data_IF_149602508978
#
_entry.id   IF_149602508978
#
_cell.length_a   1.000
_cell.length_b   1.000
_cell.length_c   1.000
_cell.angle_alpha   90.00
_cell.angle_beta   90.00
_cell.angle_gamma   90.00
#
_symmetry.space_group_name_H-M   'P 1'
#
loop_
_entity.id
_entity.type
_entity.pdbx_description
1 polymer ?
#
# COMPACT_ATOMS: atom_id res chain seq x y z
N UNK A 1 9.55 -5.96 10.32
CA UNK A 1 10.81 -4.33 10.06
C UNK A 1 9.38 -3.52 10.96
N UNK A 2 9.03 -3.44 12.02
CA UNK A 2 8.13 -2.75 12.70
C UNK A 2 8.20 -1.30 12.49
N UNK A 3 7.18 -0.56 11.73
CA UNK A 3 6.83 0.65 11.77
C UNK A 3 6.09 0.85 12.98
N UNK A 4 6.85 0.72 14.16
CA UNK A 4 6.29 1.52 15.51
C UNK A 4 7.11 2.93 16.10
N UNK A 5 6.09 3.44 16.22
CA UNK A 5 6.47 4.90 17.20
C UNK A 5 6.81 5.87 16.19
N UNK A 6 6.10 6.98 15.32
CA UNK A 6 5.92 8.39 15.48
C UNK A 6 5.21 9.21 14.68
N UNK A 7 3.65 9.23 14.99
CA UNK A 7 2.68 9.72 13.83
C UNK A 7 2.41 9.97 12.43
N UNK A 8 3.16 8.46 12.02
CA UNK A 8 2.61 8.56 10.78
C UNK A 8 1.62 7.51 10.03
N UNK A 9 0.63 7.99 9.90
CA UNK A 9 -0.87 7.06 9.13
C UNK A 9 -1.10 6.01 9.04
N UNK A 10 -1.26 5.04 9.25
CA UNK A 10 -1.02 3.65 8.79
C UNK A 10 -2.09 3.19 8.54
N UNK A 11 -2.57 2.73 7.72
CA UNK A 11 -3.52 1.36 7.32
C UNK A 11 -3.26 0.36 6.50
N UNK A 12 -3.55 -0.77 7.35
CA UNK A 12 -3.86 -2.32 6.93
C UNK A 12 -4.94 -2.54 6.25
N UNK A 13 -4.76 -3.31 5.48
CA UNK A 13 -5.75 -3.98 4.12
C UNK A 13 -5.49 -5.48 4.12
N UNK A 14 -6.19 -6.80 4.37
CA UNK A 14 -5.87 -7.72 3.84
C UNK A 14 -6.98 -8.12 2.90
N UNK A 15 -6.48 -9.00 1.77
CA UNK A 15 -7.14 -9.56 0.53
C UNK A 15 -7.24 -10.70 0.60
N UNK A 16 -8.38 -10.96 0.09
CA UNK A 16 -8.14 -12.90 -0.51
C UNK A 16 -8.08 -12.62 -1.73
N UNK A 17 -7.16 -13.93 -2.27
CA UNK A 17 -6.99 -14.67 -3.53
C UNK A 17 -8.06 -14.19 -4.10
N UNK A 18 -8.55 -13.58 -5.54
CA UNK A 18 -9.75 -13.12 -6.71
C UNK A 18 -10.48 -11.96 -5.41
N UNK A 19 -9.84 -11.02 -4.12
CA UNK A 19 -10.66 -10.41 -3.74
C UNK A 19 -10.18 -8.94 -4.44
N UNK A 20 -11.28 -8.12 -4.82
CA UNK A 20 -10.66 -6.65 -4.78
C UNK A 20 -11.46 -5.97 -3.68
N UNK A 21 -9.96 -4.96 -3.01
CA UNK A 21 -10.56 -3.80 -1.91
C UNK A 21 -10.04 -2.34 -2.45
N UNK A 22 -10.86 -1.68 -2.07
CA UNK A 22 -10.95 -0.30 -2.28
C UNK A 22 -11.10 0.73 -0.99
N UNK A 23 -10.14 1.51 -0.94
CA UNK A 23 -10.07 2.08 0.10
C UNK A 23 -9.47 3.57 -0.17
N UNK A 24 -10.06 4.77 0.84
CA UNK A 24 -9.56 6.44 0.66
C UNK A 24 -8.27 5.77 1.80
N UNK A 25 -6.93 6.25 1.78
CA UNK A 25 -6.19 6.55 2.05
C UNK A 25 -6.28 8.31 3.10
N UNK A 26 -6.66 7.45 4.43
CA UNK A 26 -6.78 8.68 5.23
C UNK A 26 -5.75 9.53 6.02
N UNK A 27 -5.43 10.65 6.37
CA UNK A 27 -4.12 11.12 7.12
C UNK A 27 -3.40 11.69 6.11
N UNK A 28 -3.80 11.50 5.19
CA UNK A 28 -2.44 12.14 3.47
C UNK A 28 -2.44 13.49 3.46
N UNK A 29 -1.60 14.21 3.62
CA UNK A 29 -1.80 15.97 3.21
C UNK A 29 -0.99 16.14 2.20
N UNK A 30 -1.21 17.07 1.38
CA UNK A 30 -0.63 17.10 0.02
C UNK A 30 1.08 17.49 0.23
N UNK A 31 2.11 16.90 -0.82
CA UNK A 31 3.18 16.77 -0.46
C UNK A 31 3.48 15.54 0.39
N UNK A 32 2.83 14.58 1.04
CA UNK A 32 2.96 13.42 1.39
C UNK A 32 3.57 12.50 1.03
N UNK A 33 4.49 11.66 1.29
CA UNK A 33 5.08 10.11 1.10
C UNK A 33 3.91 9.28 1.42
N UNK A 34 3.59 8.13 0.16
CA UNK A 34 2.84 7.06 0.43
C UNK A 34 3.54 5.99 0.36
N UNK A 35 3.76 4.72 1.03
CA UNK A 35 4.53 4.18 1.34
C UNK A 35 3.61 3.05 1.25
N UNK A 36 3.92 1.74 0.29
CA UNK A 36 2.92 0.56 0.25
C UNK A 36 3.88 -0.21 0.61
N UNK A 37 3.49 -1.18 1.46
CA UNK A 37 4.26 -2.53 2.31
C UNK A 37 3.69 -4.03 1.67
N UNK A 38 3.55 -4.65 1.31
CA UNK A 38 2.89 -6.24 0.75
C UNK A 38 3.67 -6.76 1.69
N UNK A 39 2.96 -7.56 2.19
CA UNK A 39 3.23 -8.68 3.11
C UNK A 39 2.44 -9.79 2.79
N UNK A 40 2.98 -11.19 2.59
CA UNK A 40 2.27 -12.30 2.56
C UNK A 40 1.68 -12.95 3.43
N UNK A 41 0.58 -13.02 3.98
CA UNK A 41 -0.34 -13.96 5.00
C UNK A 41 0.06 -15.30 5.18
N UNK A 42 0.62 -15.71 5.90
CA UNK A 42 1.18 -17.06 6.44
C UNK A 42 2.10 -17.19 7.95
N UNK A 43 2.96 -18.36 8.10
CA UNK A 43 3.31 -18.16 9.46
C UNK A 43 4.47 -17.39 9.81
N UNK A 44 5.01 -16.92 8.82
CA UNK A 44 5.66 -15.78 9.22
C UNK A 44 5.68 -13.99 8.79
N UNK A 45 4.50 -13.64 8.05
CA UNK A 45 4.57 -12.57 7.41
C UNK A 45 5.02 -11.76 6.88
N UNK A 46 5.59 -12.80 5.08
CA UNK A 46 7.10 -12.42 4.42
C UNK A 46 6.49 -10.99 3.88
N UNK A 47 7.74 -10.42 4.27
CA UNK A 47 7.57 -8.88 3.40
C UNK A 47 8.00 -9.50 2.03
N UNK A 48 7.15 -9.25 1.12
CA UNK A 48 7.87 -9.03 -0.76
C UNK A 48 7.54 -8.03 -1.23
N UNK A 49 7.18 -7.11 -0.82
CA UNK A 49 6.84 -5.96 -1.46
C UNK A 49 6.73 -4.36 -0.62
N UNK A 50 7.42 -3.36 -1.48
CA UNK A 50 8.08 -2.22 -0.73
C UNK A 50 7.96 -1.39 -2.15
N UNK A 51 7.20 -0.39 -1.85
CA UNK A 51 6.67 1.00 -3.19
C UNK A 51 6.26 1.89 -2.52
N UNK A 52 7.35 2.91 -2.77
CA UNK A 52 6.96 4.65 -2.54
C UNK A 52 6.48 5.34 -3.10
N UNK A 53 5.71 6.03 -3.22
CA UNK A 53 4.49 6.68 -4.07
C UNK A 53 4.81 8.09 -3.92
N UNK A 54 5.08 9.23 -4.37
CA UNK A 54 5.05 10.64 -4.41
C UNK A 54 3.86 11.00 -5.80
N UNK A 55 3.00 11.70 -5.30
CA UNK A 55 2.05 12.59 -5.95
C UNK A 55 1.85 13.87 -5.74
N UNK A 56 2.22 14.78 -6.18
CA UNK A 56 2.21 16.13 -5.63
C UNK A 56 0.44 16.82 -5.12
N UNK A 57 -0.82 16.24 -5.20
CA UNK A 57 -1.46 16.88 -5.80
C UNK A 57 -3.10 15.72 -5.15
N UNK A 58 -3.59 16.24 -4.49
CA UNK A 58 -5.06 15.65 -4.38
C UNK A 58 -5.88 15.33 -5.74
N UNK A 59 -6.37 13.98 -5.67
CA UNK A 59 -7.03 13.43 -6.97
C UNK A 59 -5.71 12.26 -7.71
N UNK A 60 -4.89 11.90 -6.88
CA UNK A 60 -4.43 10.23 -7.15
C UNK A 60 -5.41 9.04 -6.78
N UNK A 61 -4.69 7.96 -8.27
CA UNK A 61 -5.55 7.06 -7.75
C UNK A 61 -4.24 5.74 -7.83
N UNK A 62 -4.49 4.89 -6.55
CA UNK A 62 -3.30 4.45 -6.49
C UNK A 62 -3.71 2.43 -6.53
N UNK A 63 -2.98 1.87 -7.45
CA UNK A 63 -3.44 0.35 -7.58
C UNK A 63 -2.37 -0.50 -6.61
N UNK A 64 -2.16 -1.45 -6.30
CA UNK A 64 -1.88 -2.59 -6.41
C UNK A 64 -2.19 -3.99 -6.42
N UNK A 65 -1.66 -5.09 -7.26
CA UNK A 65 -2.08 -5.98 -7.19
C UNK A 65 -1.34 -6.79 -6.96
N UNK A 66 -1.55 -8.06 -6.38
CA UNK A 66 -0.84 -9.47 -6.05
C UNK A 66 -1.51 -10.64 -6.85
N UNK A 67 -0.48 -10.85 -7.41
CA UNK A 67 -0.34 -12.32 -8.54
C UNK A 67 -0.58 -13.48 -7.25
N UNK A 68 -1.03 -14.48 -8.01
CA UNK A 68 -0.68 -15.90 -7.58
C UNK A 68 -0.01 -16.62 -7.39
N UNK A 69 1.40 -15.91 -8.33
CA UNK A 69 2.66 -16.74 -7.69
C UNK A 69 3.65 -16.16 -6.91
N UNK A 70 2.81 -15.13 -6.39
CA UNK A 70 3.71 -14.34 -4.95
C UNK A 70 4.24 -12.83 -5.60
N UNK A 71 3.87 -12.78 -7.30
CA UNK A 71 4.12 -11.44 -7.66
C UNK A 71 3.35 -10.04 -7.17
N UNK A 72 4.05 -9.07 -6.73
CA UNK A 72 3.31 -7.37 -6.85
C UNK A 72 3.44 -6.82 -7.67
N UNK A 73 2.72 -6.05 -8.01
CA UNK A 73 2.67 -5.30 -9.00
C UNK A 73 2.05 -3.89 -8.32
N UNK A 74 2.76 -2.47 -8.45
CA UNK A 74 1.69 -1.14 -8.26
C UNK A 74 1.79 -0.52 -9.31
N UNK A 75 0.93 0.62 -9.41
CA UNK A 75 0.80 1.95 -10.31
C UNK A 75 0.23 2.85 -9.65
N UNK A 76 0.38 4.14 -10.16
CA UNK A 76 -0.21 5.49 -9.62
C UNK A 76 -0.44 6.45 -10.89
N UNK A 77 -1.74 6.48 -10.28
CA UNK A 77 -2.15 8.31 -11.52
C UNK A 77 -2.04 9.25 -10.77
N UNK A 78 -1.11 10.13 -10.81
CA UNK A 78 -1.45 11.62 -10.18
C UNK A 78 -1.87 12.42 -11.03
N UNK A 79 -2.57 13.30 -10.42
CA UNK A 79 -3.18 14.40 -11.35
C UNK A 79 -2.15 15.74 -11.64
#
# INVERSE_FOLDING_TARGET
MTLADDGVPTQQITVAPGETATTTIDGWTRGDVTVYIGEKIGENETHVYTNIRTCPRTGQEHSVTFEEDGGISGGAICA
#
